data_IF_841586062157
#
_entry.id   IF_841586062157
#
_cell.length_a   1.000
_cell.length_b   1.000
_cell.length_c   1.000
_cell.angle_alpha   90.00
_cell.angle_beta   90.00
_cell.angle_gamma   90.00
#
_symmetry.space_group_name_H-M   'P 1'
#
loop_
_entity.id
_entity.type
_entity.pdbx_description
1 polymer ?
#
# COMPACT_ATOMS: atom_id res chain seq x y z
N UNK A 1 0.79 -29.77 -6.71
CA UNK A 1 0.10 -28.77 -5.70
C UNK A 1 -0.70 -27.99 -6.73
N UNK A 2 -1.77 -27.90 -6.35
CA UNK A 2 -2.51 -26.55 -7.12
C UNK A 2 -1.88 -25.27 -6.24
N UNK A 3 -1.81 -24.45 -6.96
CA UNK A 3 -1.14 -22.94 -6.11
C UNK A 3 -2.39 -22.39 -6.09
N UNK A 4 -2.57 -21.93 -4.84
CA UNK A 4 -3.56 -21.08 -4.68
C UNK A 4 -3.65 -19.76 -4.69
N UNK A 5 -4.01 -19.04 -5.78
CA UNK A 5 -3.74 -17.91 -6.25
C UNK A 5 -5.35 -16.58 -6.23
N UNK A 6 -4.59 -15.54 -5.50
CA UNK A 6 -5.79 -14.55 -6.17
C UNK A 6 -5.73 -14.17 -7.47
N UNK A 7 -6.81 -13.53 -8.31
CA UNK A 7 -7.37 -12.33 -9.60
C UNK A 7 -6.19 -12.00 -9.68
N UNK A 8 -6.00 -10.99 -8.82
CA UNK A 8 -3.93 -10.16 -8.92
C UNK A 8 -3.17 -10.83 -9.12
N UNK A 9 -2.71 -12.26 -8.51
CA UNK A 9 -1.87 -13.26 -8.30
C UNK A 9 -1.49 -13.69 -10.22
N UNK A 10 -3.15 -14.46 -10.42
CA UNK A 10 -3.07 -15.20 -11.51
C UNK A 10 -2.66 -14.64 -12.54
N UNK A 11 -3.54 -13.23 -12.63
CA UNK A 11 -3.02 -12.05 -13.59
C UNK A 11 -1.43 -11.93 -14.17
N UNK A 12 -0.92 -11.52 -12.97
CA UNK A 12 0.63 -11.62 -12.69
C UNK A 12 1.48 -12.71 -13.31
N UNK A 13 0.81 -14.45 -13.20
CA UNK A 13 1.40 -15.15 -13.40
C UNK A 13 0.97 -15.63 -15.11
N UNK A 14 -0.04 -15.17 -15.24
CA UNK A 14 -0.48 -15.10 -17.05
C UNK A 14 0.49 -13.63 -17.73
N UNK A 15 0.71 -12.63 -16.92
CA UNK A 15 1.60 -11.76 -17.75
C UNK A 15 3.15 -12.55 -17.79
N UNK A 16 3.62 -13.36 -16.61
CA UNK A 16 4.85 -14.12 -16.52
C UNK A 16 4.89 -14.89 -17.73
N UNK A 17 3.88 -15.58 -17.75
CA UNK A 17 3.61 -17.13 -19.19
C UNK A 17 3.66 -16.55 -20.26
N UNK A 18 2.81 -14.95 -20.58
CA UNK A 18 2.80 -14.28 -21.54
C UNK A 18 4.11 -13.92 -22.23
N UNK A 19 4.82 -14.10 -21.19
CA UNK A 19 6.27 -13.38 -21.93
C UNK A 19 6.46 -11.73 -21.90
N UNK A 20 5.26 -11.00 -20.88
CA UNK A 20 5.07 -9.88 -20.69
C UNK A 20 5.71 -9.01 -19.89
N UNK A 21 6.19 -10.49 -19.10
CA UNK A 21 7.70 -9.78 -17.77
C UNK A 21 8.67 -11.24 -17.98
N UNK A 22 9.54 -10.75 -17.19
CA UNK A 22 10.89 -12.01 -16.69
C UNK A 22 10.91 -11.87 -15.09
N UNK A 23 10.55 -13.39 -15.10
CA UNK A 23 10.75 -13.57 -13.68
C UNK A 23 12.41 -13.27 -13.32
N UNK A 24 12.22 -12.63 -12.04
CA UNK A 24 13.97 -12.40 -11.10
C UNK A 24 13.82 -13.17 -9.58
N UNK A 25 14.32 -13.26 -9.02
CA UNK A 25 13.97 -14.23 -7.79
C UNK A 25 13.10 -14.96 -7.07
N UNK A 26 13.01 -16.11 -7.00
CA UNK A 26 11.81 -16.67 -6.39
C UNK A 26 12.56 -16.90 -5.12
N UNK A 27 11.60 -16.86 -3.97
CA UNK A 27 11.77 -17.20 -2.32
C UNK A 27 10.65 -18.08 -2.10
N UNK A 28 11.07 -18.87 -1.27
CA UNK A 28 9.82 -20.29 -0.50
C UNK A 28 10.08 -19.65 0.64
N UNK A 29 8.78 -19.49 1.58
CA UNK A 29 8.89 -19.94 3.01
C UNK A 29 7.94 -20.50 3.36
N UNK A 30 7.89 -21.29 4.57
CA UNK A 30 7.27 -22.06 5.27
C UNK A 30 6.31 -21.08 6.43
N UNK A 31 5.36 -20.45 6.27
CA UNK A 31 4.61 -20.71 7.83
C UNK A 31 4.16 -21.46 8.97
N UNK A 32 4.18 -20.73 9.99
CA UNK A 32 3.85 -21.82 11.30
C UNK A 32 2.53 -22.22 11.14
N UNK A 33 1.72 -21.86 10.49
CA UNK A 33 0.04 -22.43 10.50
C UNK A 33 0.14 -23.64 9.54
N UNK A 34 1.27 -24.13 8.76
CA UNK A 34 1.63 -25.43 7.87
C UNK A 34 1.43 -24.57 6.23
N UNK A 35 1.24 -23.46 5.74
CA UNK A 35 0.98 -23.22 4.88
C UNK A 35 2.46 -22.81 4.25
N UNK A 36 2.59 -23.03 2.81
CA UNK A 36 3.90 -22.63 1.62
C UNK A 36 3.28 -21.55 1.24
N UNK A 37 4.36 -20.86 1.22
CA UNK A 37 4.28 -19.00 0.23
C UNK A 37 5.21 -19.32 -0.83
N UNK A 38 5.51 -18.46 -2.23
CA UNK A 38 6.00 -18.35 -3.01
C UNK A 38 6.28 -16.69 -3.13
N UNK A 39 7.17 -15.82 -3.04
CA UNK A 39 7.46 -15.04 -3.72
C UNK A 39 8.32 -15.09 -4.92
N UNK A 40 7.65 -14.55 -5.68
CA UNK A 40 8.17 -14.20 -7.13
C UNK A 40 8.08 -12.79 -7.62
N UNK A 41 9.45 -12.49 -7.94
CA UNK A 41 9.95 -10.79 -8.66
C UNK A 41 9.61 -11.19 -9.71
N UNK A 42 9.03 -9.80 -10.20
CA UNK A 42 8.44 -9.93 -11.74
C UNK A 42 9.16 -8.66 -11.93
N UNK A 43 10.14 -8.85 -13.07
CA UNK A 43 10.26 -7.69 -13.93
C UNK A 43 9.77 -7.27 -15.01
N UNK A 44 9.03 -6.43 -15.25
CA UNK A 44 8.53 -5.52 -16.08
C UNK A 44 9.65 -4.60 -17.11
N UNK A 45 9.56 -4.44 -18.34
CA UNK A 45 10.08 -3.30 -19.30
C UNK A 45 9.25 -2.55 -18.84
N UNK A 46 9.87 -1.37 -18.80
CA UNK A 46 9.06 0.08 -19.00
C UNK A 46 9.71 1.57 -19.34
N UNK A 47 9.04 1.91 -20.88
CA UNK A 47 9.43 2.79 -21.38
C UNK A 47 9.55 4.23 -20.58
N UNK A 48 10.44 5.00 -20.74
CA UNK A 48 10.03 6.57 -20.25
C UNK A 48 9.54 7.07 -21.38
N UNK A 49 8.08 7.77 -20.72
CA UNK A 49 7.29 8.87 -21.48
C UNK A 49 8.11 9.90 -21.67
N UNK A 50 8.44 10.86 -22.71
CA UNK A 50 8.33 12.23 -22.49
C UNK A 50 7.65 12.91 -21.62
N UNK A 51 7.46 14.10 -20.76
CA UNK A 51 6.92 14.62 -20.17
C UNK A 51 6.38 15.23 -20.74
N UNK A 52 4.88 15.56 -20.93
CA UNK A 52 4.00 16.72 -21.65
C UNK A 52 3.58 17.63 -20.83
N UNK A 53 4.33 17.50 -19.71
CA UNK A 53 3.68 18.50 -18.81
C UNK A 53 4.01 18.94 -17.21
N UNK A 54 3.73 19.19 -16.25
CA UNK A 54 4.31 19.17 -14.74
C UNK A 54 3.03 19.40 -13.85
N UNK A 55 2.48 18.34 -13.02
CA UNK A 55 1.63 18.64 -11.86
C UNK A 55 2.15 18.99 -10.56
N UNK A 56 2.17 20.08 -9.67
CA UNK A 56 2.38 20.39 -8.74
C UNK A 56 1.81 20.23 -7.82
N UNK A 57 2.81 18.89 -6.56
CA UNK A 57 1.60 18.20 -5.55
C UNK A 57 2.37 19.01 -4.18
N UNK A 58 1.50 19.02 -3.46
CA UNK A 58 1.56 19.95 -1.60
C UNK A 58 0.91 18.82 -1.37
N UNK A 59 1.90 18.05 0.12
CA UNK A 59 1.29 17.31 1.02
C UNK A 59 0.84 18.02 2.69
N UNK A 60 0.23 17.50 2.80
CA UNK A 60 -0.50 17.98 4.13
C UNK A 60 -1.21 17.26 5.21
N UNK A 61 -1.66 17.40 6.17
CA UNK A 61 -2.31 16.82 7.56
C UNK A 61 -3.99 16.82 7.45
N UNK A 62 -4.33 18.00 6.86
CA UNK A 62 -6.06 18.39 6.53
C UNK A 62 -6.06 18.15 4.94
N UNK A 63 -5.60 18.07 4.55
CA UNK A 63 -5.34 17.77 2.45
C UNK A 63 -3.95 16.58 2.52
N UNK A 64 -4.46 15.46 2.33
CA UNK A 64 -3.25 14.90 2.36
C UNK A 64 -2.10 15.06 0.98
N UNK A 65 -3.04 15.07 -0.34
CA UNK A 65 -2.29 15.95 -1.30
C UNK A 65 -3.06 17.20 -1.59
N UNK A 66 -2.86 17.74 -2.64
CA UNK A 66 -3.29 18.91 -3.12
C UNK A 66 -2.48 19.27 -4.37
N UNK A 67 -3.00 19.15 -5.72
CA UNK A 67 -2.82 19.02 -7.00
C UNK A 67 -2.86 20.21 -7.59
N UNK A 68 -2.01 21.23 -8.53
CA UNK A 68 -2.37 22.41 -8.96
C UNK A 68 -3.04 21.96 -10.08
N UNK A 69 -3.85 21.26 -10.72
CA UNK A 69 -5.00 21.19 -11.38
C UNK A 69 -6.46 20.97 -10.42
N UNK A 70 -6.58 21.85 -8.87
CA UNK A 70 -7.02 21.62 -7.87
C UNK A 70 -8.06 20.43 -8.29
N UNK A 71 -7.34 19.68 -7.61
CA UNK A 71 -7.57 18.16 -7.35
C UNK A 71 -6.79 17.66 -5.75
N UNK A 72 -8.29 18.00 -5.08
CA UNK A 72 -7.81 17.97 -2.97
C UNK A 72 -8.07 15.95 -2.59
N UNK A 73 -7.06 15.73 -2.01
CA UNK A 73 -7.20 14.73 -1.35
C UNK A 73 -7.58 14.73 0.18
N UNK A 74 -8.91 14.29 0.97
CA UNK A 74 -9.18 15.13 2.06
C UNK A 74 -8.71 14.16 3.00
N UNK A 75 -8.03 14.57 4.39
CA UNK A 75 -7.49 14.00 5.44
C UNK A 75 -8.58 13.92 6.43
N UNK A 76 -9.22 14.53 6.61
CA UNK A 76 -10.52 14.49 7.67
C UNK A 76 -10.59 13.14 8.62
N UNK A 77 -10.54 12.37 7.54
CA UNK A 77 -11.10 11.00 8.37
C UNK A 77 -9.51 10.25 8.63
N UNK A 78 -8.64 10.77 7.98
CA UNK A 78 -7.73 9.89 8.68
C UNK A 78 -6.78 10.18 10.08
N UNK A 79 -7.19 11.82 9.92
CA UNK A 79 -7.00 12.28 11.65
C UNK A 79 -7.84 12.45 12.49
N UNK A 80 -8.83 12.35 11.91
CA UNK A 80 -9.70 11.68 13.12
C UNK A 80 -9.22 10.56 13.38
N UNK A 81 -9.36 9.16 12.57
CA UNK A 81 -8.71 7.91 12.86
C UNK A 81 -7.90 7.39 13.77
N UNK A 82 -6.97 8.33 13.40
CA UNK A 82 -5.57 8.58 14.22
C UNK A 82 -5.66 9.26 15.30
N UNK A 83 -6.51 9.72 15.73
CA UNK A 83 -6.81 10.76 16.97
C UNK A 83 -7.67 9.20 18.09
N UNK A 84 -8.26 9.01 17.57
CA UNK A 84 -9.19 7.67 17.78
C UNK A 84 -8.09 6.67 18.43
N UNK A 85 -6.99 5.92 17.55
CA UNK A 85 -6.06 5.13 18.02
C UNK A 85 -4.92 5.70 19.14
N UNK A 86 -4.94 7.20 18.78
CA UNK A 86 -4.00 7.80 20.24
C UNK A 86 -4.82 7.37 21.35
N UNK A 87 -6.02 8.16 21.58
CA UNK A 87 -6.74 7.81 23.07
C UNK A 87 -7.12 6.70 23.58
N UNK A 88 -6.47 5.30 22.48
CA UNK A 88 -6.83 4.01 22.94
C UNK A 88 -5.88 3.52 23.33
N UNK A 89 -4.77 4.08 22.83
CA UNK A 89 -3.02 3.60 23.12
C UNK A 89 -3.04 4.05 24.44
N UNK A 90 -4.03 5.34 24.62
CA UNK A 90 -3.42 5.90 26.27
C UNK A 90 -4.44 5.38 26.88
N UNK A 91 -5.22 5.27 27.07
CA UNK A 91 -6.19 4.56 27.76
C UNK A 91 -5.46 3.26 28.12
N UNK A 92 -4.95 2.25 26.92
CA UNK A 92 -5.11 0.89 27.60
C UNK A 92 -3.58 0.70 28.26
N UNK A 93 -2.68 1.93 27.72
CA UNK A 93 -1.31 2.06 28.75
C UNK A 93 -1.54 2.69 30.06
N UNK A 94 -2.30 3.84 30.19
CA UNK A 94 -2.95 4.06 31.90
C UNK A 94 -3.57 3.13 32.70
N UNK A 95 -4.57 1.62 31.83
CA UNK A 95 -4.84 0.47 32.62
C UNK A 95 -3.73 -0.36 32.54
N UNK A 96 -2.40 -0.45 32.20
CA UNK A 96 -1.52 -1.14 32.24
C UNK A 96 -2.12 -2.28 31.42
N UNK A 97 -2.54 -1.81 30.45
CA UNK A 97 -3.10 -3.57 29.38
C UNK A 97 -1.64 -3.47 28.20
N UNK A 98 -0.35 -3.71 28.68
CA UNK A 98 0.44 -3.71 27.56
C UNK A 98 0.35 -4.60 26.70
N UNK A 99 0.15 -5.64 27.05
CA UNK A 99 0.20 -7.11 25.94
C UNK A 99 -1.17 -6.40 24.27
N UNK A 100 -2.22 -5.91 25.14
CA UNK A 100 -3.22 -5.12 24.52
C UNK A 100 -2.28 -4.36 23.13
N UNK A 101 -1.86 -3.25 24.18
CA UNK A 101 -0.81 -2.32 23.10
C UNK A 101 -0.22 -3.03 22.12
N UNK A 102 0.45 -3.99 22.40
CA UNK A 102 1.72 -4.78 21.46
C UNK A 102 1.04 -5.47 20.49
N UNK A 103 -0.25 -5.93 20.55
CA UNK A 103 -1.55 -6.96 19.70
C UNK A 103 -1.52 -5.85 18.64
N UNK A 104 -1.72 -4.48 19.44
CA UNK A 104 -2.59 -3.41 18.65
C UNK A 104 -1.40 -2.37 17.59
N UNK A 105 -0.02 -3.05 17.98
CA UNK A 105 0.26 -1.95 16.93
C UNK A 105 0.72 -2.69 15.53
N UNK A 106 1.68 -1.35 14.67
CA UNK A 106 1.30 -1.56 13.21
C UNK A 106 0.30 -1.71 12.54
N UNK A 107 -0.95 -1.78 13.39
CA UNK A 107 -2.68 -1.75 12.52
C UNK A 107 -2.52 0.11 12.20
N UNK A 108 -2.15 1.06 12.77
CA UNK A 108 -2.35 2.51 12.25
C UNK A 108 -1.10 2.08 10.96
N UNK A 109 -0.35 1.94 11.01
CA UNK A 109 1.25 2.18 10.14
C UNK A 109 0.51 1.20 8.81
N UNK A 110 -0.02 -0.27 9.00
CA UNK A 110 -0.39 -0.65 7.48
C UNK A 110 -1.58 -0.12 7.10
N UNK A 111 -2.77 0.74 8.13
CA UNK A 111 -3.77 1.23 7.42
C UNK A 111 -3.13 2.49 6.72
N UNK A 112 -2.26 3.46 7.30
CA UNK A 112 -1.55 4.58 6.64
C UNK A 112 -1.32 4.42 5.80
N UNK A 113 0.00 3.01 5.08
CA UNK A 113 0.11 2.80 4.24
C UNK A 113 -0.70 2.45 3.25
N UNK A 114 -1.68 1.79 3.37
CA UNK A 114 -2.74 1.06 2.33
C UNK A 114 -3.33 2.89 1.68
N UNK A 115 -3.64 3.45 2.46
CA UNK A 115 -4.35 4.94 2.22
C UNK A 115 -3.06 5.57 1.17
N UNK A 116 -2.12 5.83 1.48
CA UNK A 116 -0.62 6.26 0.81
C UNK A 116 -0.67 5.87 -0.36
N UNK A 117 -0.71 4.25 -0.77
CA UNK A 117 -0.74 3.75 -1.68
C UNK A 117 -1.82 4.03 -2.50
N UNK A 118 -3.24 4.09 -2.47
CA UNK A 118 -4.33 4.76 -2.95
C UNK A 118 -4.00 6.06 -3.63
N UNK A 119 -3.61 7.46 -3.10
CA UNK A 119 -3.53 8.49 -3.30
C UNK A 119 -2.26 8.49 -4.23
N UNK A 120 -1.18 8.08 -3.78
CA UNK A 120 -0.27 8.08 -4.56
C UNK A 120 -0.39 7.22 -6.32
N UNK A 121 -1.29 6.24 -6.10
CA UNK A 121 -1.31 5.51 -7.66
C UNK A 121 -2.52 6.16 -8.16
N UNK A 122 -3.54 7.15 -7.36
CA UNK A 122 -4.55 8.10 -8.02
C UNK A 122 -3.65 9.56 -8.70
N UNK A 123 -2.80 9.90 -7.96
CA UNK A 123 -1.77 10.97 -8.28
C UNK A 123 -1.27 10.42 -9.79
N UNK A 124 -0.46 9.40 -9.79
CA UNK A 124 -0.06 9.05 -10.95
C UNK A 124 -0.63 8.89 -12.56
N UNK A 125 -1.72 7.96 -11.77
CA UNK A 125 -3.45 8.12 -12.78
C UNK A 125 -3.67 9.59 -13.26
N UNK A 126 -3.59 10.29 -13.08
CA UNK A 126 -4.11 11.87 -12.99
C UNK A 126 -2.85 12.44 -14.02
N UNK A 127 -1.83 11.97 -13.53
CA UNK A 127 -0.33 13.19 -14.67
C UNK A 127 0.31 12.14 -15.17
N UNK A 128 -0.62 10.46 -15.35
CA UNK A 128 -0.49 10.17 -17.11
C UNK A 128 -1.71 10.32 -18.18
N UNK A 129 -2.54 11.20 -17.81
CA UNK A 129 -3.37 12.32 -18.97
C UNK A 129 -2.66 13.39 -19.57
#
# INVERSE_FOLDING_TARGET
MPIATSEYHTKRLQDLAGGSCRQGSMEIWHEKDGEWYAAISLIYETHLNEPCGVIGVDFGIVKLAVLSNNIFFDGRKVRWRKEQWAARRAALQQAGRLSRVKKEAGRETRWMRYINHCISKRIVEIAKK
#
